data_IF_780548816454
#
_entry.id   IF_780548816454
#
_cell.length_a   1.000
_cell.length_b   1.000
_cell.length_c   1.000
_cell.angle_alpha   90.00
_cell.angle_beta   90.00
_cell.angle_gamma   90.00
#
_symmetry.space_group_name_H-M   'P 1'
#
loop_
_entity.id
_entity.type
_entity.pdbx_description
1 polymer ?
#
# COMPACT_ATOMS: atom_id res chain seq x y z
N UNK A 1 -13.27 -9.46 -25.49
CA UNK A 1 -12.83 -10.40 -24.83
C UNK A 1 -13.32 -9.39 -23.31
N UNK A 2 -14.20 -9.32 -22.75
CA UNK A 2 -13.96 -9.11 -21.80
C UNK A 2 -13.05 -8.97 -20.40
N UNK A 3 -12.63 -7.91 -19.78
CA UNK A 3 -11.61 -7.71 -19.28
C UNK A 3 -11.78 -8.52 -17.73
N UNK A 4 -11.35 -9.38 -17.43
CA UNK A 4 -11.64 -9.88 -15.68
C UNK A 4 -11.51 -8.85 -14.59
N UNK A 5 -12.21 -8.87 -14.09
CA UNK A 5 -11.99 -7.81 -12.88
C UNK A 5 -11.52 -8.46 -11.60
N UNK A 6 -9.89 -8.23 -10.52
CA UNK A 6 -9.48 -8.15 -9.19
C UNK A 6 -9.88 -6.64 -8.59
N UNK A 7 -10.38 -7.56 -7.45
CA UNK A 7 -10.15 -6.50 -5.90
C UNK A 7 -8.73 -7.19 -5.14
N UNK A 8 -7.85 -6.27 -4.95
CA UNK A 8 -6.78 -6.34 -4.47
C UNK A 8 -7.12 -5.70 -2.63
N UNK A 9 -6.74 -6.16 -1.95
CA UNK A 9 -6.34 -5.63 -0.54
C UNK A 9 -5.37 -5.97 -0.37
N UNK A 10 -4.60 -4.52 -0.27
CA UNK A 10 -2.95 -4.57 0.58
C UNK A 10 -2.89 -4.37 1.53
N UNK A 11 -1.89 -5.49 2.50
CA UNK A 11 -1.90 -5.28 3.68
C UNK A 11 -1.01 -4.01 4.07
N UNK A 12 -0.88 -4.04 5.69
CA UNK A 12 0.09 -3.08 6.33
C UNK A 12 1.45 -2.75 5.80
N UNK A 13 1.97 -3.84 5.66
CA UNK A 13 3.41 -4.55 5.23
C UNK A 13 3.91 -4.05 3.67
N UNK A 14 2.81 -3.69 2.87
CA UNK A 14 2.77 -2.84 1.44
C UNK A 14 3.07 -1.39 1.94
N UNK A 15 2.99 -0.92 2.69
CA UNK A 15 3.84 0.62 3.47
C UNK A 15 4.58 0.34 4.25
N UNK A 16 4.51 -0.05 5.25
CA UNK A 16 5.39 -0.55 6.76
C UNK A 16 5.94 -1.71 6.56
N UNK A 17 7.42 -1.65 5.80
CA UNK A 17 7.84 -3.10 5.95
C UNK A 17 8.19 -4.01 7.69
N UNK A 18 9.04 -3.02 8.66
CA UNK A 18 9.24 -2.93 9.65
C UNK A 18 9.31 -2.10 10.38
N UNK A 19 9.45 -2.56 12.13
CA UNK A 19 9.82 -1.07 12.68
C UNK A 19 10.99 -0.37 12.64
N UNK A 20 11.66 -0.67 12.33
CA UNK A 20 13.22 0.20 11.32
C UNK A 20 13.12 0.85 10.34
N UNK A 21 11.87 0.89 9.09
CA UNK A 21 11.42 1.13 7.88
C UNK A 21 9.85 1.75 8.08
N UNK A 22 10.17 3.11 8.91
CA UNK A 22 8.72 3.43 9.35
C UNK A 22 8.53 5.22 8.77
N UNK A 23 9.42 5.30 7.73
CA UNK A 23 9.81 6.75 7.31
C UNK A 23 9.11 7.20 5.76
N UNK A 24 8.79 8.58 5.62
CA UNK A 24 7.84 8.56 4.53
C UNK A 24 8.71 7.86 3.43
N UNK A 25 10.30 7.95 3.37
CA UNK A 25 10.45 7.57 2.10
C UNK A 25 10.13 5.95 2.11
N UNK A 26 10.99 5.08 3.25
CA UNK A 26 10.68 4.00 3.19
C UNK A 26 8.99 3.40 3.08
N UNK A 27 8.18 4.13 3.24
CA UNK A 27 6.59 3.55 2.91
C UNK A 27 6.80 3.93 1.18
N UNK A 28 7.30 4.77 0.99
CA UNK A 28 7.15 4.97 -0.35
C UNK A 28 7.92 3.58 -1.39
N UNK A 29 8.91 3.17 -1.05
CA UNK A 29 9.41 2.67 -1.38
C UNK A 29 8.92 0.99 -1.21
N UNK A 30 8.20 0.49 -0.32
CA UNK A 30 7.34 -0.44 0.12
C UNK A 30 5.90 -0.57 -0.69
N UNK A 31 5.19 0.97 -0.83
CA UNK A 31 4.51 0.53 -1.60
C UNK A 31 4.62 0.67 -3.36
N UNK A 32 5.91 0.88 -3.78
CA UNK A 32 6.41 0.96 -5.01
C UNK A 32 6.69 -0.60 -5.40
N UNK A 33 7.34 -1.37 -4.17
CA UNK A 33 7.48 -2.88 -4.49
C UNK A 33 6.05 -3.61 -4.81
N UNK A 34 5.33 -3.02 -3.93
CA UNK A 34 3.36 -3.66 -3.98
C UNK A 34 2.94 -3.61 -5.36
N UNK A 35 3.43 -2.03 -5.91
CA UNK A 35 2.48 -1.34 -7.02
C UNK A 35 3.45 -2.30 -8.92
N UNK A 36 4.60 -2.92 -8.46
CA UNK A 36 5.27 -3.62 -9.51
C UNK A 36 4.62 -4.92 -9.82
N UNK A 37 4.04 -5.60 -8.68
CA UNK A 37 3.00 -6.63 -8.95
C UNK A 37 2.20 -6.31 -9.43
N UNK A 38 1.20 -5.09 -8.89
CA UNK A 38 -0.34 -5.10 -9.46
C UNK A 38 0.27 -4.44 -10.88
N UNK A 39 1.00 -3.32 -11.00
CA UNK A 39 1.44 -3.80 -12.46
C UNK A 39 1.31 -5.11 -13.87
N UNK A 40 2.10 -5.75 -13.04
CA UNK A 40 2.06 -7.66 -13.43
C UNK A 40 0.56 -7.43 -14.08
N UNK A 41 -0.27 -7.47 -12.77
CA UNK A 41 -1.35 -7.82 -13.28
C UNK A 41 -2.23 -6.82 -14.51
N UNK A 42 -1.85 -5.69 -14.25
CA UNK A 42 -2.75 -5.28 -15.00
C UNK A 42 -2.11 -5.28 -16.71
N UNK A 43 -0.70 -6.05 -16.92
CA UNK A 43 0.05 -5.91 -17.75
C UNK A 43 -0.89 -7.29 -18.39
N UNK A 44 -1.41 -8.00 -17.59
CA UNK A 44 -1.79 -9.70 -17.85
C UNK A 44 -3.66 -9.43 -18.44
N UNK A 45 -4.02 -8.22 -18.38
CA UNK A 45 -5.30 -7.83 -19.49
C UNK A 45 -6.24 -7.63 -17.69
N UNK A 46 -5.94 -7.64 -16.34
CA UNK A 46 -7.01 -7.46 -15.50
C UNK A 46 -7.22 -6.11 -14.90
N UNK A 47 -8.44 -5.43 -14.90
CA UNK A 47 -8.67 -4.27 -14.13
C UNK A 47 -8.76 -4.84 -13.08
N UNK A 48 -7.99 -3.94 -11.98
CA UNK A 48 -7.82 -3.62 -10.71
C UNK A 48 -8.24 -2.61 -9.88
N UNK A 49 -9.09 -3.22 -9.08
CA UNK A 49 -9.64 -1.98 -7.84
C UNK A 49 -8.53 -2.47 -6.65
N UNK A 50 -7.86 -1.72 -6.27
CA UNK A 50 -6.83 -1.34 -5.00
C UNK A 50 -7.27 0.00 -3.74
N UNK A 51 -7.29 -1.77 -2.27
CA UNK A 51 -7.94 -1.13 -1.18
C UNK A 51 -6.72 -1.40 0.05
N UNK A 52 -6.91 -0.75 0.97
CA UNK A 52 -5.96 -0.82 1.69
C UNK A 52 -6.11 -0.63 3.30
N UNK A 53 -5.21 -0.90 4.06
CA UNK A 53 -5.62 -0.85 6.03
C UNK A 53 -4.83 0.55 6.03
N UNK A 54 -4.94 1.56 6.88
CA UNK A 54 -4.34 2.85 7.17
C UNK A 54 -4.07 2.85 8.69
N UNK A 55 -3.87 1.79 9.68
CA UNK A 55 -4.10 2.36 11.20
C UNK A 55 -2.48 2.62 11.62
N UNK A 56 -1.41 1.77 11.02
CA UNK A 56 -0.04 2.28 11.43
C UNK A 56 -0.31 4.51 11.42
N UNK A 57 -0.65 4.53 9.86
CA UNK A 57 -0.61 5.71 9.42
C UNK A 57 -1.22 6.29 9.71
N UNK A 58 -2.92 6.57 10.33
CA UNK A 58 -3.58 7.09 11.19
C UNK A 58 -2.77 7.15 12.72
N UNK A 59 -2.54 6.20 13.24
CA UNK A 59 -1.78 6.31 14.35
C UNK A 59 -0.35 7.29 14.96
N UNK A 60 0.41 7.48 13.39
CA UNK A 60 0.97 8.18 13.60
C UNK A 60 1.10 9.31 13.14
N UNK A 61 -0.24 9.63 12.97
CA UNK A 61 -0.47 11.35 12.34
C UNK A 61 -1.43 11.70 13.73
N UNK A 62 -2.08 11.09 14.54
CA UNK A 62 -2.51 11.03 15.81
C UNK A 62 -1.28 11.32 16.88
N UNK A 63 -0.13 10.84 17.14
CA UNK A 63 0.44 10.74 18.03
C UNK A 63 1.46 12.19 17.42
N UNK A 64 1.44 12.74 16.39
CA UNK A 64 2.25 13.73 16.17
C UNK A 64 1.40 15.17 16.37
N UNK A 65 -0.04 14.94 16.59
CA UNK A 65 -0.94 15.64 16.70
C UNK A 65 -0.83 15.97 18.21
N UNK A 66 -1.05 14.97 18.97
CA UNK A 66 -0.91 14.89 20.65
C UNK A 66 0.74 15.78 21.35
N UNK A 67 1.33 16.18 20.55
CA UNK A 67 3.01 16.44 20.96
C UNK A 67 3.09 17.72 20.93
N UNK A 68 1.91 18.37 19.48
CA UNK A 68 2.24 19.30 19.16
C UNK A 68 1.77 20.18 19.97
#
# INVERSE_FOLDING_TARGET
MTKKVAVVAIGGNSLIKDKNHITVPDQYRAAGETCHHIAEMITQGWDVAIGHGNGPQVGFILRRSEIA
#
